data_IF_833484259768
#
_entry.id   IF_833484259768
#
_cell.length_a   1.000
_cell.length_b   1.000
_cell.length_c   1.000
_cell.angle_alpha   90.00
_cell.angle_beta   90.00
_cell.angle_gamma   90.00
#
_symmetry.space_group_name_H-M   'P 1'
#
loop_
_entity.id
_entity.type
_entity.pdbx_description
1 polymer ?
#
# COMPACT_ATOMS: atom_id res chain seq x y z
N UNK A 1 -5.12 -40.41 1.81
CA UNK A 1 -4.04 -39.73 1.49
C UNK A 1 -4.11 -38.75 0.42
N UNK A 2 -5.21 -39.34 -0.35
CA UNK A 2 -5.63 -38.35 -1.27
C UNK A 2 -6.57 -36.82 -0.90
N UNK A 3 -7.13 -36.97 0.06
CA UNK A 3 -7.65 -36.00 0.40
C UNK A 3 -7.52 -34.83 0.84
N UNK A 4 -6.29 -34.90 1.52
CA UNK A 4 -5.15 -34.16 2.12
C UNK A 4 -4.34 -33.31 0.91
N UNK A 5 -3.61 -34.07 -0.38
CA UNK A 5 -3.48 -33.74 -1.38
C UNK A 5 -3.87 -31.84 -2.32
N UNK A 6 -5.43 -32.35 -2.42
CA UNK A 6 -6.40 -31.55 -2.87
C UNK A 6 -6.82 -30.23 -2.50
N UNK A 7 -6.94 -30.63 -0.79
CA UNK A 7 -6.93 -29.59 0.12
C UNK A 7 -5.72 -28.33 0.22
N UNK A 8 -5.03 -29.15 0.19
CA UNK A 8 -3.23 -28.72 0.26
C UNK A 8 -2.82 -27.83 -1.20
N UNK A 9 -3.65 -28.11 -2.58
CA UNK A 9 -3.58 -27.53 -3.47
C UNK A 9 -4.41 -26.17 -3.58
N UNK A 10 -5.79 -26.22 -3.23
CA UNK A 10 -6.71 -25.07 -2.93
C UNK A 10 -5.98 -24.00 -1.54
N UNK A 11 -5.17 -24.46 -0.87
CA UNK A 11 -4.48 -23.28 0.24
C UNK A 11 -3.91 -22.55 -0.93
N UNK A 12 -2.74 -23.44 -1.44
CA UNK A 12 -1.63 -22.88 -2.13
C UNK A 12 -1.60 -21.99 -3.07
N UNK A 13 -3.11 -22.30 -3.80
CA UNK A 13 -3.40 -21.61 -5.10
C UNK A 13 -3.55 -20.19 -4.31
N UNK A 14 -4.15 -19.86 -3.30
CA UNK A 14 -4.42 -18.75 -2.67
C UNK A 14 -5.91 -18.22 -3.69
N UNK A 15 -6.62 -18.79 -4.21
CA UNK A 15 -7.60 -18.49 -4.71
C UNK A 15 -8.80 -19.75 -4.69
N UNK A 16 -10.66 -18.60 -4.60
CA UNK A 16 -11.63 -19.80 -4.54
C UNK A 16 -11.78 -20.21 -5.81
N UNK A 17 -11.97 -21.87 -6.17
CA UNK A 17 -12.44 -22.50 -7.25
C UNK A 17 -13.73 -22.52 -7.50
N UNK A 18 -14.29 -22.19 -8.13
CA UNK A 18 -15.83 -22.20 -8.36
C UNK A 18 -16.37 -23.69 -8.78
N UNK A 19 -15.48 -24.16 -9.11
CA UNK A 19 -15.95 -25.77 -10.01
C UNK A 19 -15.05 -26.80 -8.76
N UNK A 20 -14.42 -26.29 -7.70
CA UNK A 20 -14.03 -27.38 -6.66
C UNK A 20 -15.41 -27.85 -5.72
N UNK A 21 -15.38 -29.02 -5.09
CA UNK A 21 -16.79 -29.33 -4.19
C UNK A 21 -17.09 -28.83 -2.92
N UNK A 22 -15.65 -28.13 -2.42
CA UNK A 22 -16.13 -27.70 -1.40
C UNK A 22 -17.24 -26.28 -1.39
N UNK A 23 -18.27 -26.06 -0.28
CA UNK A 23 -18.89 -24.29 -0.42
C UNK A 23 -17.58 -23.45 -0.36
N UNK A 24 -17.99 -22.43 -1.15
CA UNK A 24 -17.44 -21.38 -1.39
C UNK A 24 -16.61 -20.62 -0.35
N UNK A 25 -17.56 -20.45 0.39
CA UNK A 25 -17.34 -20.00 2.23
C UNK A 25 -16.33 -20.97 2.62
N UNK A 26 -16.07 -21.90 2.78
CA UNK A 26 -15.33 -22.59 2.84
C UNK A 26 -14.24 -22.43 2.40
N UNK A 27 -14.44 -22.45 1.36
CA UNK A 27 -12.69 -22.47 1.24
C UNK A 27 -12.32 -20.91 0.91
N UNK A 28 -12.99 -20.06 1.30
CA UNK A 28 -12.53 -18.62 1.25
C UNK A 28 -11.66 -18.40 2.89
N UNK A 29 -12.63 -18.77 3.71
CA UNK A 29 -12.29 -18.66 5.16
C UNK A 29 -11.02 -19.69 5.49
N UNK A 30 -10.91 -20.88 4.74
CA UNK A 30 -9.66 -21.89 4.75
C UNK A 30 -8.39 -21.13 4.57
N UNK A 31 -8.55 -20.51 3.38
CA UNK A 31 -7.41 -19.94 2.36
C UNK A 31 -7.30 -18.51 3.28
N UNK A 32 -7.89 -17.62 3.82
CA UNK A 32 -7.60 -16.09 5.02
C UNK A 32 -6.98 -17.12 6.12
N UNK A 33 -7.40 -17.90 6.56
CA UNK A 33 -7.02 -18.52 7.89
C UNK A 33 -5.19 -18.98 7.66
N UNK A 34 -5.11 -19.99 6.29
CA UNK A 34 -4.19 -20.24 6.45
C UNK A 34 -2.81 -19.47 5.59
N UNK A 35 -3.55 -18.15 4.58
CA UNK A 35 -2.50 -17.18 4.31
C UNK A 35 -2.15 -16.77 5.57
N UNK A 36 -2.64 -15.77 6.65
CA UNK A 36 -2.73 -15.16 7.85
C UNK A 36 -1.87 -16.18 8.70
N UNK A 37 -1.83 -17.60 9.14
CA UNK A 37 -1.32 -18.28 9.80
C UNK A 37 0.65 -18.78 8.92
N UNK A 38 0.25 -18.54 7.90
CA UNK A 38 2.05 -18.96 7.07
C UNK A 38 2.83 -17.31 7.13
N UNK A 39 1.74 -16.13 7.16
CA UNK A 39 2.72 -14.67 7.28
C UNK A 39 2.81 -14.97 9.05
N UNK A 40 2.05 -15.40 10.01
CA UNK A 40 2.81 -15.47 11.49
C UNK A 40 4.09 -16.43 11.98
N UNK A 41 4.41 -17.84 11.06
CA UNK A 41 5.48 -18.38 10.73
C UNK A 41 6.63 -17.88 10.37
N UNK A 42 5.86 -17.36 9.32
CA UNK A 42 7.12 -16.74 8.66
C UNK A 42 8.09 -15.07 9.62
N UNK A 43 6.76 -14.60 10.04
CA UNK A 43 7.99 -13.46 10.53
C UNK A 43 8.19 -14.07 12.14
N UNK A 44 7.89 -15.13 12.81
CA UNK A 44 7.72 -16.20 13.87
C UNK A 44 9.63 -16.58 13.71
N UNK A 45 9.85 -16.90 12.33
CA UNK A 45 11.37 -17.34 11.60
C UNK A 45 12.45 -16.34 11.69
N UNK A 46 11.53 -15.03 10.83
CA UNK A 46 12.63 -13.71 11.11
C UNK A 46 13.24 -13.35 12.48
N UNK A 47 12.11 -13.44 13.32
CA UNK A 47 11.83 -12.97 14.91
C UNK A 47 13.28 -14.00 15.74
N UNK A 48 12.90 -15.38 15.11
CA UNK A 48 14.24 -16.54 15.96
C UNK A 48 15.13 -15.95 15.27
N UNK A 49 15.66 -15.69 13.95
CA UNK A 49 16.59 -15.70 13.42
C UNK A 49 17.96 -14.33 13.81
N UNK A 50 16.90 -13.51 13.74
CA UNK A 50 17.53 -12.25 13.89
C UNK A 50 17.27 -11.16 15.07
N UNK A 51 16.41 -11.73 15.91
CA UNK A 51 15.89 -10.92 17.39
C UNK A 51 14.42 -10.33 17.11
N UNK A 52 14.37 -9.68 17.99
CA UNK A 52 13.34 -8.49 18.31
C UNK A 52 13.36 -7.57 17.32
N UNK A 53 13.00 -7.36 15.77
CA UNK A 53 13.29 -6.58 15.12
C UNK A 53 11.80 -6.33 14.48
N UNK A 54 12.13 -4.51 14.17
CA UNK A 54 10.71 -3.96 13.60
C UNK A 54 10.96 -4.29 11.87
N UNK A 55 9.98 -3.96 11.57
CA UNK A 55 8.25 -4.18 11.73
C UNK A 55 8.16 -5.31 12.52
N UNK A 56 8.87 -6.39 12.22
CA UNK A 56 8.24 -8.07 12.38
C UNK A 56 7.76 -8.11 14.12
N UNK A 57 7.68 -8.01 15.03
CA UNK A 57 7.74 -8.23 16.16
C UNK A 57 6.65 -6.93 16.34
N UNK A 58 6.27 -5.94 15.50
CA UNK A 58 5.16 -5.49 15.97
C UNK A 58 3.97 -6.10 15.04
N UNK A 59 4.11 -6.08 14.35
CA UNK A 59 3.02 -6.95 12.81
C UNK A 59 2.86 -8.62 13.82
N UNK A 60 4.17 -9.57 14.23
CA UNK A 60 3.56 -10.64 14.33
C UNK A 60 2.47 -10.70 15.09
N UNK A 61 2.07 -9.99 16.01
CA UNK A 61 0.64 -10.19 16.84
C UNK A 61 -0.34 -9.72 16.47
N UNK A 62 -0.70 -8.87 14.74
CA UNK A 62 -1.47 -8.86 14.20
C UNK A 62 -1.86 -10.37 13.41
N UNK A 63 -1.08 -10.69 12.68
CA UNK A 63 -1.45 -12.26 12.17
C UNK A 63 -1.74 -12.91 12.81
N UNK A 64 -1.37 -13.29 14.35
CA UNK A 64 -2.13 -14.25 14.56
C UNK A 64 -3.30 -13.54 15.41
N UNK A 65 -3.40 -12.73 15.52
CA UNK A 65 -5.09 -12.22 16.00
C UNK A 65 -5.83 -12.60 14.65
N UNK A 66 -5.14 -11.83 13.56
CA UNK A 66 -6.29 -12.39 12.14
C UNK A 66 -6.71 -13.56 11.96
N UNK A 67 -5.64 -14.49 12.42
CA UNK A 67 -6.14 -16.17 11.86
C UNK A 67 -7.04 -16.20 13.36
N UNK A 68 -7.07 -16.10 14.59
CA UNK A 68 -7.77 -16.20 15.59
C UNK A 68 -9.01 -15.96 15.28
N UNK A 69 -9.42 -14.62 14.72
CA UNK A 69 -10.54 -14.07 14.39
C UNK A 69 -11.37 -14.66 13.21
N UNK A 70 -10.65 -15.20 12.04
CA UNK A 70 -10.89 -16.27 11.22
C UNK A 70 -11.20 -17.76 11.57
N UNK A 71 -10.39 -18.39 12.86
CA UNK A 71 -10.83 -19.34 13.18
C UNK A 71 -11.96 -19.41 14.19
N UNK A 72 -12.58 -18.60 14.47
CA UNK A 72 -13.80 -18.33 15.42
C UNK A 72 -15.04 -18.13 14.03
N UNK A 73 -15.08 -17.26 12.98
CA UNK A 73 -15.40 -17.97 12.01
C UNK A 73 -15.83 -18.94 11.73
N UNK A 74 -14.73 -19.84 11.21
CA UNK A 74 -14.53 -21.61 10.92
C UNK A 74 -15.05 -22.03 11.55
N UNK A 75 -15.54 -22.03 13.09
CA UNK A 75 -16.05 -22.77 13.77
C UNK A 75 -17.46 -22.49 14.08
N UNK A 76 -17.89 -20.97 13.96
CA UNK A 76 -19.35 -20.13 13.92
C UNK A 76 -20.05 -20.63 12.66
N UNK A 77 -19.24 -21.20 11.24
CA UNK A 77 -20.25 -21.91 10.07
C UNK A 77 -19.73 -23.06 10.00
N UNK A 78 -19.34 -23.76 10.94
CA UNK A 78 -19.15 -25.27 11.61
C UNK A 78 -18.01 -25.91 10.45
N UNK A 79 -17.35 -25.25 9.67
CA UNK A 79 -16.52 -25.13 8.48
C UNK A 79 -14.94 -25.90 9.25
N UNK A 80 -14.94 -27.30 8.81
CA UNK A 80 -13.54 -27.71 8.94
C UNK A 80 -11.98 -26.69 8.83
N UNK A 81 -11.03 -26.32 9.62
CA UNK A 81 -10.32 -25.69 9.99
C UNK A 81 -9.28 -26.17 8.89
N UNK A 82 -8.33 -25.63 8.31
CA UNK A 82 -6.83 -25.93 7.58
C UNK A 82 -6.24 -26.61 8.78
N UNK A 83 -5.38 -27.47 7.87
CA UNK A 83 -4.73 -28.02 8.89
C UNK A 83 -3.10 -26.62 8.53
N UNK A 84 -2.74 -26.46 9.62
CA UNK A 84 -1.42 -25.44 9.74
C UNK A 84 -0.61 -25.93 11.08
N UNK A 85 0.89 -25.92 10.70
CA UNK A 85 1.81 -26.28 11.64
C UNK A 85 2.53 -25.52 11.38
N UNK A 86 3.12 -25.12 12.52
CA UNK A 86 4.65 -23.75 12.87
C UNK A 86 5.53 -25.01 12.60
N UNK A 87 6.66 -24.22 11.26
CA UNK A 87 7.46 -24.88 10.40
C UNK A 87 8.88 -23.82 10.76
N UNK A 88 10.04 -24.11 10.85
CA UNK A 88 10.93 -24.00 10.31
C UNK A 88 11.36 -23.34 8.63
N UNK A 89 11.40 -22.53 8.71
CA UNK A 89 12.03 -21.92 6.87
C UNK A 89 12.76 -21.65 6.88
N UNK A 90 13.35 -21.91 5.38
CA UNK A 90 15.04 -21.12 5.04
C UNK A 90 14.48 -19.46 4.95
N UNK A 91 15.03 -18.90 5.75
CA UNK A 91 15.00 -17.76 5.12
C UNK A 91 16.44 -16.78 4.46
N UNK A 92 16.52 -15.20 3.70
CA UNK A 92 17.37 -14.95 3.55
C UNK A 92 17.97 -14.54 4.35
N UNK A 93 20.06 -14.55 3.86
CA UNK A 93 20.89 -14.17 5.58
C UNK A 93 20.65 -13.03 5.67
N UNK A 94 19.85 -11.76 5.05
CA UNK A 94 19.93 -10.35 5.59
C UNK A 94 18.33 -10.60 5.85
N UNK A 95 18.45 -9.21 7.02
CA UNK A 95 17.37 -8.81 7.51
C UNK A 95 16.53 -7.95 6.20
N UNK A 96 17.09 -7.24 5.28
CA UNK A 96 17.03 -6.42 4.22
C UNK A 96 16.13 -7.03 3.44
N UNK A 97 16.36 -8.57 2.97
CA UNK A 97 16.22 -9.57 1.91
C UNK A 97 14.61 -9.68 2.11
N UNK A 98 14.34 -10.01 4.16
CA UNK A 98 13.59 -10.45 4.39
C UNK A 98 12.14 -9.66 4.59
N UNK A 99 12.64 -8.20 4.94
CA UNK A 99 11.58 -7.02 4.25
C UNK A 99 11.47 -7.05 3.11
N UNK A 100 12.29 -7.14 1.77
CA UNK A 100 11.65 -6.56 0.81
C UNK A 100 10.60 -7.96 0.24
N UNK A 101 11.14 -9.27 0.90
CA UNK A 101 9.93 -10.81 0.66
C UNK A 101 8.73 -10.01 1.38
N UNK A 102 8.73 -9.66 2.59
CA UNK A 102 7.51 -9.11 3.37
C UNK A 102 6.94 -8.17 2.59
N UNK A 103 7.52 -6.98 2.00
CA UNK A 103 6.86 -6.65 0.67
C UNK A 103 5.85 -7.10 0.11
N UNK A 104 6.43 -8.38 -0.79
CA UNK A 104 5.79 -9.15 -1.55
C UNK A 104 4.35 -9.61 -1.28
N UNK A 105 4.65 -9.95 -0.21
CA UNK A 105 3.94 -10.62 0.62
C UNK A 105 2.52 -10.33 0.90
N UNK A 106 2.96 -8.89 1.87
CA UNK A 106 2.27 -8.28 1.69
C UNK A 106 1.14 -7.31 0.54
N UNK A 107 1.37 -7.51 -0.13
CA UNK A 107 1.20 -7.43 -1.58
C UNK A 107 0.21 -8.17 -2.15
N UNK A 108 0.30 -9.96 -1.89
CA UNK A 108 -0.22 -10.78 -2.67
C UNK A 108 -1.60 -10.80 -1.49
N UNK A 109 -1.60 -10.42 -0.20
CA UNK A 109 -2.01 -10.72 1.12
C UNK A 109 -3.20 -9.81 0.72
N UNK A 110 -3.06 -8.18 0.30
CA UNK A 110 -4.37 -7.36 -0.28
C UNK A 110 -4.88 -7.65 -1.22
N UNK A 111 -4.05 -8.46 -2.46
CA UNK A 111 -4.75 -9.40 -3.66
C UNK A 111 -5.96 -10.57 -3.31
N UNK A 112 -5.22 -11.03 -2.20
CA UNK A 112 -6.23 -12.27 -1.64
C UNK A 112 -7.22 -11.79 -1.01
N UNK A 113 -7.52 -10.95 -0.59
CA UNK A 113 -8.50 -10.35 0.03
C UNK A 113 -9.34 -10.05 -1.20
N UNK A 114 -9.15 -9.16 -2.30
CA UNK A 114 -9.67 -8.08 -2.99
C UNK A 114 -10.76 -9.30 -3.87
N UNK A 115 -9.86 -10.69 -3.90
CA UNK A 115 -10.23 -12.06 -4.53
C UNK A 115 -11.24 -12.75 -4.20
N UNK A 116 -10.61 -12.97 -2.15
CA UNK A 116 -11.93 -13.46 -1.48
C UNK A 116 -13.24 -12.76 -1.22
N UNK A 117 -13.37 -11.43 -1.43
CA UNK A 117 -14.08 -10.55 -1.26
C UNK A 117 -15.31 -10.60 -2.64
N UNK A 118 -15.04 -10.83 -3.47
CA UNK A 118 -15.67 -11.15 -4.53
C UNK A 118 -16.35 -12.57 -4.30
N UNK A 119 -16.35 -13.50 -3.32
CA UNK A 119 -17.12 -14.38 -3.57
C UNK A 119 -18.11 -14.53 -2.07
N UNK A 120 -17.49 -14.08 -1.16
CA UNK A 120 -18.32 -13.86 0.06
C UNK A 120 -19.41 -12.92 0.19
N UNK A 121 -20.73 -13.15 0.92
CA UNK A 121 -21.79 -12.26 0.83
C UNK A 121 -21.67 -12.13 2.68
N UNK A 122 -21.93 -13.19 3.64
CA UNK A 122 -22.09 -12.89 4.95
C UNK A 122 -20.84 -11.94 5.47
N UNK A 123 -22.08 -10.88 6.16
CA UNK A 123 -21.56 -9.68 6.77
C UNK A 123 -20.34 -10.24 7.40
N UNK A 124 -20.36 -10.58 8.66
CA UNK A 124 -19.16 -10.65 9.05
C UNK A 124 -17.99 -10.74 8.81
N UNK A 125 -18.14 -11.70 7.57
CA UNK A 125 -16.61 -12.18 7.00
C UNK A 125 -16.39 -11.15 6.62
N UNK A 126 -17.53 -10.57 5.45
CA UNK A 126 -16.74 -9.67 4.95
C UNK A 126 -16.26 -8.53 5.65
N UNK A 127 -16.85 -8.17 6.89
CA UNK A 127 -16.15 -6.75 7.56
C UNK A 127 -15.16 -7.25 8.18
N UNK A 128 -14.51 -8.77 8.51
CA UNK A 128 -13.36 -9.21 8.91
C UNK A 128 -12.06 -9.45 7.90
N UNK A 129 -12.76 -9.53 6.58
CA UNK A 129 -11.78 -9.68 5.34
C UNK A 129 -11.33 -7.95 5.32
N UNK A 130 -12.72 -7.04 4.80
CA UNK A 130 -11.86 -5.65 4.76
C UNK A 130 -11.32 -5.15 6.10
N UNK A 131 -11.11 -5.84 7.16
CA UNK A 131 -10.51 -5.27 8.39
C UNK A 131 -8.54 -5.59 7.97
N UNK A 132 -8.61 -7.09 7.68
CA UNK A 132 -7.13 -7.65 7.63
C UNK A 132 -6.53 -6.99 6.28
N UNK A 133 -7.37 -6.74 5.51
CA UNK A 133 -7.19 -6.12 4.16
C UNK A 133 -6.30 -4.65 4.21
N UNK A 134 -7.40 -3.94 5.29
CA UNK A 134 -6.66 -2.61 5.74
C UNK A 134 -5.90 -2.74 6.73
N UNK A 135 -5.32 -3.60 7.51
CA UNK A 135 -4.18 -3.79 8.13
C UNK A 135 -3.31 -3.95 7.30
N UNK A 136 -3.29 -4.80 6.35
CA UNK A 136 -1.75 -5.44 5.07
C UNK A 136 -1.73 -3.91 4.76
N UNK A 137 -2.96 -3.40 4.12
CA UNK A 137 -2.84 -2.21 2.99
C UNK A 137 -1.85 -0.73 3.61
N UNK A 138 -2.86 -0.68 5.33
CA UNK A 138 -2.27 1.03 5.49
C UNK A 138 -1.42 0.65 6.98
N UNK A 139 -1.03 -0.56 7.32
CA UNK A 139 -0.05 -0.69 8.32
C UNK A 139 0.90 -1.61 7.55
N UNK A 140 0.92 -2.44 7.01
CA UNK A 140 1.85 -3.50 7.52
C UNK A 140 3.20 -3.61 6.18
N UNK A 141 2.41 -3.24 4.89
CA UNK A 141 2.92 -3.01 3.77
C UNK A 141 3.70 -1.53 3.93
N UNK A 142 3.40 -0.24 3.99
CA UNK A 142 4.21 0.81 4.51
C UNK A 142 5.41 0.50 5.69
N UNK A 143 5.07 -0.51 6.81
CA UNK A 143 6.15 -0.36 7.57
C UNK A 143 7.17 -1.92 7.14
N UNK A 144 6.92 -2.50 6.34
CA UNK A 144 7.64 -3.31 5.69
C UNK A 144 8.10 -1.73 4.10
N UNK A 145 7.97 -1.48 3.79
CA UNK A 145 8.58 -0.28 2.88
C UNK A 145 9.66 0.37 3.40
N UNK A 146 9.84 0.98 4.86
CA UNK A 146 9.87 1.95 5.35
C UNK A 146 11.19 1.04 6.00
N UNK A 147 11.43 -0.19 6.36
CA UNK A 147 12.17 -1.01 6.64
C UNK A 147 13.01 -1.42 5.27
N UNK A 148 12.97 -1.44 4.36
CA UNK A 148 13.64 -1.68 3.06
C UNK A 148 14.16 -0.38 2.96
N UNK A 149 13.71 1.03 3.09
CA UNK A 149 14.16 2.28 2.65
C UNK A 149 14.94 2.33 3.70
N UNK A 150 15.45 1.91 5.00
CA UNK A 150 16.05 2.29 6.06
C UNK A 150 17.57 1.61 5.15
N UNK A 151 17.33 0.36 4.85
CA UNK A 151 18.90 -0.04 4.78
C UNK A 151 19.77 0.70 2.99
N UNK A 152 19.00 0.92 2.64
CA UNK A 152 19.15 1.77 1.16
C UNK A 152 19.73 3.09 1.92
N UNK A 153 19.20 4.17 3.12
CA UNK A 153 19.51 5.16 3.61
C UNK A 153 21.01 4.88 4.28
N UNK A 154 20.99 3.67 5.00
CA UNK A 154 22.31 3.15 5.80
C UNK A 154 23.43 3.48 4.58
N UNK A 155 23.28 2.63 3.29
CA UNK A 155 24.43 2.13 2.03
C UNK A 155 24.46 3.35 1.74
N UNK A 156 23.78 4.22 1.77
CA UNK A 156 24.21 5.50 0.78
C UNK A 156 23.93 6.86 1.82
N UNK A 157 24.73 7.48 2.57
CA UNK A 157 24.30 8.48 3.34
C UNK A 157 24.17 10.14 2.53
N UNK A 158 25.03 10.04 1.29
CA UNK A 158 24.45 11.04 0.49
C UNK A 158 23.35 11.06 -0.55
N UNK A 159 22.52 9.86 -0.28
CA UNK A 159 20.90 10.26 -0.64
C UNK A 159 20.47 10.31 0.18
N UNK A 160 20.41 10.22 1.46
CA UNK A 160 19.93 10.86 2.64
C UNK A 160 20.15 12.63 2.58
N UNK A 161 20.95 13.19 2.26
CA UNK A 161 20.53 14.31 2.32
C UNK A 161 20.03 14.72 1.06
N UNK A 162 19.85 14.17 -0.19
CA UNK A 162 18.41 14.74 -1.02
C UNK A 162 17.38 13.86 -0.67
N UNK A 163 17.21 13.05 -0.08
CA UNK A 163 15.89 12.93 0.56
C UNK A 163 15.12 13.74 1.76
N UNK A 164 16.14 14.07 2.38
CA UNK A 164 16.30 15.58 3.41
C UNK A 164 15.42 16.92 2.89
N UNK A 165 16.03 17.02 1.73
CA UNK A 165 15.96 17.86 0.48
C UNK A 165 14.86 17.86 -0.06
N UNK A 166 14.05 17.03 -0.56
CA UNK A 166 12.92 16.61 -1.08
C UNK A 166 11.93 16.61 0.05
N UNK A 167 12.43 16.05 1.06
CA UNK A 167 10.80 16.18 2.12
C UNK A 167 11.09 17.91 2.76
N UNK A 168 11.74 18.61 2.85
CA UNK A 168 11.70 20.26 3.35
C UNK A 168 10.73 20.76 1.61
N UNK A 169 11.01 20.33 0.86
CA UNK A 169 10.83 20.53 -0.48
C UNK A 169 9.18 20.19 -1.13
N UNK A 170 9.26 19.17 -0.13
CA UNK A 170 7.45 18.55 0.33
C UNK A 170 7.02 19.88 0.96
N UNK A 171 7.37 20.09 2.49
CA UNK A 171 6.72 20.95 3.56
C UNK A 171 6.38 22.44 2.57
N UNK A 172 7.29 22.83 1.49
CA UNK A 172 7.48 23.70 0.98
C UNK A 172 6.46 23.60 0.06
N UNK A 173 6.19 22.46 -0.68
CA UNK A 173 5.08 22.47 -1.76
C UNK A 173 4.01 22.26 -0.97
N UNK A 174 3.17 22.19 0.61
CA UNK A 174 2.31 22.25 0.75
C UNK A 174 1.95 23.54 1.40
N UNK A 175 2.97 24.53 1.47
CA UNK A 175 2.66 25.94 1.33
C UNK A 175 2.10 26.37 0.28
N UNK A 176 2.83 25.94 -0.59
CA UNK A 176 2.54 26.26 -2.14
C UNK A 176 1.59 25.99 -2.33
N UNK A 177 0.82 25.02 -2.40
CA UNK A 177 -0.44 24.38 -3.01
C UNK A 177 -1.65 25.08 -2.08
N UNK A 178 -1.18 25.52 -0.69
CA UNK A 178 -2.30 26.83 -0.36
C UNK A 178 -2.32 27.99 -0.91
N UNK A 179 -0.76 28.47 -1.56
CA UNK A 179 -1.07 29.63 -2.13
C UNK A 179 -1.66 29.48 -3.78
N UNK A 180 -1.25 28.12 -4.17
CA UNK A 180 -2.42 28.16 -5.66
C UNK A 180 -3.41 28.26 -5.49
N UNK A 181 -4.37 27.38 -4.26
CA UNK A 181 -5.77 27.15 -3.78
C UNK A 181 -5.94 29.16 -4.07
N UNK A 182 -5.50 29.72 -3.64
CA UNK A 182 -5.61 31.30 -3.08
C UNK A 182 -5.96 31.94 -4.27
N UNK A 183 -4.86 31.17 -5.26
CA UNK A 183 -4.62 32.37 -6.64
C UNK A 183 -5.55 31.75 -7.66
N UNK A 184 -6.18 30.15 -7.11
CA UNK A 184 -7.13 29.72 -8.18
C UNK A 184 -8.51 30.59 -8.21
N UNK A 185 -9.05 30.47 -6.57
CA UNK A 185 -10.24 31.67 -6.10
C UNK A 185 -10.22 32.80 -6.67
N UNK A 186 -8.63 33.78 -6.48
CA UNK A 186 -8.86 34.75 -6.78
C UNK A 186 -8.93 34.89 -8.28
N UNK A 187 -8.63 34.16 -8.91
CA UNK A 187 -8.95 33.82 -10.94
C UNK A 187 -10.24 33.92 -10.76
N UNK A 188 -10.54 33.04 -10.51
CA UNK A 188 -12.44 32.30 -10.23
C UNK A 188 -13.20 33.75 -9.83
N UNK A 189 -12.94 34.53 -8.96
CA UNK A 189 -13.38 35.98 -8.59
C UNK A 189 -13.37 36.80 -9.47
N UNK A 190 -12.57 36.57 -10.82
CA UNK A 190 -12.03 37.46 -11.56
C UNK A 190 -11.09 38.78 -11.25
N UNK A 191 -10.19 38.88 -10.24
CA UNK A 191 -8.79 39.30 -9.54
C UNK A 191 -8.16 38.91 -9.62
N UNK A 192 -7.63 39.02 -10.88
CA UNK A 192 -6.08 38.48 -11.46
C UNK A 192 -4.85 39.28 -11.34
N UNK A 193 -4.22 39.17 -10.54
CA UNK A 193 -2.94 40.07 -10.31
C UNK A 193 -1.75 39.15 -10.51
N UNK A 194 -1.40 39.81 -12.26
CA UNK A 194 -0.11 39.49 -12.57
C UNK A 194 1.07 39.37 -11.89
N UNK A 195 1.24 40.27 -10.66
CA UNK A 195 2.61 40.31 -9.78
C UNK A 195 2.64 39.18 -8.72
N UNK A 196 1.40 38.70 -8.46
CA UNK A 196 1.27 37.21 -8.16
C UNK A 196 1.73 35.96 -8.64
N UNK A 197 1.18 36.01 -10.06
CA UNK A 197 1.45 34.76 -10.77
C UNK A 197 3.07 34.78 -11.00
N UNK A 198 3.66 36.32 -11.13
CA UNK A 198 5.14 36.59 -11.65
C UNK A 198 5.87 36.19 -10.77
N UNK A 199 5.33 36.23 -9.01
CA UNK A 199 6.20 36.15 -8.33
C UNK A 199 6.33 34.70 -7.72
N UNK A 200 5.61 33.99 -7.66
CA UNK A 200 5.45 32.28 -7.98
C UNK A 200 5.54 31.86 -8.81
N UNK A 201 6.04 31.81 -10.15
CA UNK A 201 6.47 31.67 -11.48
C UNK A 201 7.60 31.78 -11.22
N UNK A 202 8.34 32.30 -10.59
CA UNK A 202 10.06 32.83 -9.92
C UNK A 202 10.51 31.98 -8.88
N UNK A 203 9.63 31.54 -7.84
CA UNK A 203 10.06 30.79 -7.00
C UNK A 203 10.09 29.67 -7.35
N UNK A 204 9.35 28.75 -8.61
CA UNK A 204 9.36 27.56 -8.86
C UNK A 204 10.90 27.11 -9.38
N UNK A 205 10.93 25.94 -8.56
CA UNK A 205 12.10 25.29 -9.05
C UNK A 205 12.45 25.01 -10.28
N UNK A 206 12.85 25.14 -11.46
CA UNK A 206 12.80 24.40 -12.77
C UNK A 206 12.51 22.99 -13.15
N UNK A 207 13.00 22.55 -12.08
CA UNK A 207 12.77 20.89 -12.23
C UNK A 207 11.50 20.46 -11.43
N UNK A 208 10.50 20.96 -11.22
CA UNK A 208 8.83 20.73 -11.16
C UNK A 208 8.35 21.34 -12.31
N UNK A 209 8.52 21.76 -13.30
CA UNK A 209 7.67 22.51 -14.55
C UNK A 209 7.51 21.21 -15.43
N UNK A 210 8.20 19.86 -15.43
CA UNK A 210 7.73 18.71 -16.02
C UNK A 210 6.35 18.11 -16.04
N UNK A 211 6.23 18.52 -15.02
CA UNK A 211 4.91 17.20 -14.09
C UNK A 211 3.76 18.36 -14.24
N UNK A 212 3.81 19.78 -14.46
CA UNK A 212 2.55 20.71 -14.16
C UNK A 212 1.98 21.22 -15.64
N UNK A 213 2.90 21.19 -16.74
CA UNK A 213 3.00 21.97 -17.85
C UNK A 213 1.55 21.43 -18.71
N UNK A 214 0.89 21.16 -18.62
CA UNK A 214 -0.29 20.32 -19.24
C UNK A 214 -1.64 20.35 -18.23
N UNK A 215 -1.96 21.04 -17.54
CA UNK A 215 -3.23 21.60 -16.34
C UNK A 215 -3.41 22.90 -17.04
N UNK A 216 -4.85 22.90 -16.21
CA UNK A 216 -5.67 24.65 -16.64
C UNK A 216 -4.82 25.57 -16.86
N UNK A 217 -4.14 26.03 -16.32
CA UNK A 217 -3.31 26.95 -15.98
C UNK A 217 -2.58 27.05 -16.94
N UNK A 218 -1.87 26.60 -17.62
CA UNK A 218 -0.85 26.59 -19.17
C UNK A 218 -1.92 27.44 -19.86
N UNK A 219 -3.19 26.67 -20.55
CA UNK A 219 -3.70 27.10 -21.42
C UNK A 219 -4.72 27.99 -21.26
N UNK A 220 -4.52 29.08 -20.11
CA UNK A 220 -5.16 30.36 -20.22
C UNK A 220 -4.42 31.57 -20.02
N UNK A 221 -3.26 31.35 -19.27
CA UNK A 221 -1.95 31.97 -19.81
C UNK A 221 -1.21 32.24 -21.30
N UNK A 222 -1.07 31.43 -22.27
CA UNK A 222 -0.78 31.54 -23.50
C UNK A 222 -2.60 31.87 -24.37
N UNK A 223 -3.96 31.96 -24.11
CA UNK A 223 -4.63 32.29 -24.98
C UNK A 223 -4.74 33.75 -24.64
N UNK A 224 -4.17 34.33 -23.33
CA UNK A 224 -4.20 35.97 -23.02
C UNK A 224 -2.94 36.08 -23.89
N UNK A 225 -1.88 35.90 -23.72
CA UNK A 225 -0.95 36.58 -24.55
C UNK A 225 -1.08 36.55 -25.89
N UNK A 226 -1.29 35.20 -26.91
CA UNK A 226 -2.10 35.36 -28.12
C UNK A 226 -3.03 36.67 -28.33
N UNK A 227 -3.82 36.81 -27.58
CA UNK A 227 -5.00 37.77 -28.03
C UNK A 227 -4.34 39.22 -27.92
N UNK A 228 -3.70 39.57 -27.27
CA UNK A 228 -2.79 40.95 -26.83
C UNK A 228 -1.80 40.96 -28.27
N UNK A 229 -1.57 40.17 -28.88
CA UNK A 229 -0.84 40.67 -30.22
C UNK A 229 -1.46 40.85 -31.78
N UNK A 230 -2.93 40.58 -31.50
CA UNK A 230 -4.02 40.92 -32.69
C UNK A 230 -4.02 42.49 -32.57
N UNK A 231 -3.94 43.24 -31.91
CA UNK A 231 -4.80 44.12 -31.46
C UNK A 231 -3.48 46.02 -31.37
N UNK A 232 -2.52 45.29 -31.88
CA UNK A 232 -1.78 46.35 -32.31
C UNK A 232 -1.33 47.11 -33.73
N UNK A 233 -1.98 46.83 -34.88
CA UNK A 233 -2.60 46.94 -36.07
C UNK A 233 -3.78 47.12 -36.65
N UNK A 234 -4.17 48.47 -36.60
CA UNK A 234 -5.48 49.50 -37.05
C UNK A 234 -4.46 50.94 -36.50
#
# INVERSE_FOLDING_TARGET
MQQNNVDQNLLDAQRVDPNDPQPILSQALRIAAFDEFEAYNTYSNVIAKFGNVLPFSNIINSEINHYNELMTLIQKYGIEAPFVEQTQIELPNTLHECCEIAVAAEIDNVALYDNLLMYVNEPDVRDLFYRIQAASFNNHLPAFRACVASFYNQANPQMNNQMSQVQQNGANMMDNMAQYQELLDDAMNGNIDQNKIMSMLSSMNMSMMSGLAVGALGGMALSSMMNKEDNTQE
#
